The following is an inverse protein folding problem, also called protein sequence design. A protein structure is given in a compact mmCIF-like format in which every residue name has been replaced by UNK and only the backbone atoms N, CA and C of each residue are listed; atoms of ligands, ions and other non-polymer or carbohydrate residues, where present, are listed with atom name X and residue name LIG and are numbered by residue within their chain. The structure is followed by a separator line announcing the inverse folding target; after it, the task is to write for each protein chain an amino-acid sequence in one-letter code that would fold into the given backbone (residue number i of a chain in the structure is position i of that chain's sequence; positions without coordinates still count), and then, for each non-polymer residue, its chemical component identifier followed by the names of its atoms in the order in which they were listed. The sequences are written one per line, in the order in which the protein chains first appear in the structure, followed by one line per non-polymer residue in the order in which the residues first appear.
data_IF_608447904901
#
_entry.id   IF_608447904901
#
_cell.length_a   1.000
_cell.length_b   1.000
_cell.length_c   1.000
_cell.angle_alpha   90.00
_cell.angle_beta   90.00
_cell.angle_gamma   90.00
#
_symmetry.space_group_name_H-M   'P 1'
#
loop_
_entity.id
_entity.type
_entity.pdbx_description
1 polymer ?
#
# COMPACT_ATOMS: atom_id res chain seq x y z
N UNK A 1 7.31 -26.47 -12.19
CA UNK A 1 7.49 -25.78 -13.48
C UNK A 1 6.11 -25.34 -14.06
N UNK A 2 5.48 -24.77 -13.72
CA UNK A 2 3.42 -24.33 -14.15
C UNK A 2 4.01 -23.15 -15.06
N UNK A 3 3.23 -23.46 -16.77
CA UNK A 3 2.79 -22.57 -16.89
C UNK A 3 2.92 -21.03 -16.59
N UNK A 4 3.34 -20.04 -17.17
CA UNK A 4 3.08 -19.20 -18.15
C UNK A 4 2.63 -18.95 -19.12
N UNK A 5 1.24 -19.19 -19.00
CA UNK A 5 0.26 -18.86 -20.13
C UNK A 5 0.32 -17.76 -20.23
N UNK A 6 1.39 -16.82 -20.54
CA UNK A 6 1.44 -15.13 -20.66
C UNK A 6 0.22 -14.84 -21.18
N UNK A 7 -0.45 -14.04 -20.62
CA UNK A 7 -1.46 -13.52 -21.40
C UNK A 7 -0.99 -11.75 -22.05
N UNK A 8 -1.10 -12.35 -23.40
CA UNK A 8 -0.24 -10.81 -24.29
C UNK A 8 -1.56 -10.08 -24.44
N UNK A 9 -0.69 -8.91 -23.86
CA UNK A 9 -1.26 -7.27 -23.99
C UNK A 9 -0.47 -6.47 -24.97
N UNK A 10 -1.93 -5.90 -25.83
CA UNK A 10 -1.83 -5.05 -26.54
C UNK A 10 -1.40 -3.55 -26.23
N UNK A 11 -1.37 -3.34 -24.83
CA UNK A 11 -0.95 -1.58 -24.02
C UNK A 11 0.04 -2.01 -24.03
N UNK A 12 0.82 -0.94 -23.50
CA UNK A 12 2.00 -1.08 -22.45
C UNK A 12 1.94 -1.36 -21.14
N UNK A 13 3.31 -1.69 -20.50
CA UNK A 13 2.97 -2.12 -18.86
C UNK A 13 3.77 -0.70 -19.06
N UNK A 14 2.96 0.02 -17.64
CA UNK A 14 3.62 0.57 -16.83
C UNK A 14 4.34 0.50 -15.21
N UNK A 15 5.44 0.86 -14.98
CA UNK A 15 5.90 0.56 -13.81
C UNK A 15 6.41 2.20 -13.19
N UNK A 16 5.56 3.58 -13.29
CA UNK A 16 5.80 4.43 -12.53
C UNK A 16 6.75 5.48 -13.41
N UNK A 17 7.41 5.24 -14.74
CA UNK A 17 7.80 6.69 -15.33
C UNK A 17 6.98 7.27 -16.02
N UNK A 18 6.17 6.68 -16.54
CA UNK A 18 5.00 7.60 -17.49
C UNK A 18 3.95 8.01 -16.95
N UNK A 19 4.02 9.43 -17.26
CA UNK A 19 2.62 9.66 -16.73
C UNK A 19 1.15 9.26 -16.99
N UNK A 20 0.62 9.19 -15.49
CA UNK A 20 -0.87 8.75 -15.83
C UNK A 20 -1.85 9.47 -15.40
N UNK A 21 -1.73 11.12 -15.55
CA UNK A 21 -2.89 11.63 -15.29
C UNK A 21 -3.73 11.81 -16.59
N UNK A 22 -5.15 11.36 -16.31
CA UNK A 22 -6.32 11.35 -16.89
C UNK A 22 -6.23 9.72 -18.15
N UNK A 23 -5.67 9.40 -17.71
CA UNK A 23 -5.16 7.74 -18.54
C UNK A 23 -5.63 6.67 -17.59
N UNK A 24 -6.13 5.93 -18.54
CA UNK A 24 -6.84 4.61 -17.81
C UNK A 24 -5.69 3.19 -17.54
N UNK A 25 -5.68 3.37 -16.04
CA UNK A 25 -4.68 1.96 -15.51
C UNK A 25 -5.14 0.90 -15.36
N UNK A 26 -5.19 -0.14 -16.12
CA UNK A 26 -5.23 -1.65 -16.00
C UNK A 26 -4.98 -2.35 -14.74
N UNK A 27 -4.86 -2.19 -13.75
CA UNK A 27 -4.11 -3.27 -12.74
C UNK A 27 -4.73 -4.86 -12.99
N UNK A 28 -4.31 -5.63 -13.03
CA UNK A 28 -4.20 -6.81 -12.54
C UNK A 28 -3.76 -7.70 -11.55
N UNK A 29 -4.69 -8.83 -11.05
CA UNK A 29 -3.76 -10.04 -9.83
C UNK A 29 -2.92 -10.86 -10.98
N UNK A 30 -1.89 -11.39 -10.26
CA UNK A 30 -1.25 -11.77 -10.69
C UNK A 30 -1.21 -13.21 -9.56
N UNK A 31 -1.17 -12.68 -8.16
CA UNK A 31 -0.73 -13.30 -7.41
C UNK A 31 -1.85 -13.85 -6.32
N UNK A 32 -1.34 -14.36 -5.23
CA UNK A 32 -2.35 -15.22 -4.47
C UNK A 32 -3.55 -13.55 -4.02
N UNK A 33 -4.77 -14.16 -2.92
CA UNK A 33 -5.48 -13.42 -2.43
C UNK A 33 -5.34 -12.52 -1.69
N UNK A 34 -4.22 -12.45 -0.60
CA UNK A 34 -3.79 -11.62 0.30
C UNK A 34 -2.82 -10.87 -0.35
N UNK A 35 -2.10 -11.26 -1.49
CA UNK A 35 -1.37 -9.73 -2.21
C UNK A 35 -1.52 -9.01 -2.72
N UNK A 36 -3.18 -9.44 -3.36
CA UNK A 36 -3.83 -8.83 -4.21
C UNK A 36 -4.17 -7.76 -2.82
N UNK A 37 -4.70 -7.97 -1.72
CA UNK A 37 -5.39 -7.43 -0.61
C UNK A 37 -3.97 -6.28 0.47
N UNK A 38 -3.25 -6.79 -0.27
CA UNK A 38 -1.60 -6.19 0.71
C UNK A 38 -1.47 -4.92 -0.67
N UNK A 39 -1.74 -5.16 -1.46
CA UNK A 39 -0.90 -4.30 -2.63
C UNK A 39 -2.28 -3.43 -2.87
N UNK A 40 -3.42 -3.69 -2.63
CA UNK A 40 -4.83 -2.26 -3.11
C UNK A 40 -4.58 -1.16 -2.16
N UNK A 41 -3.28 -1.29 -1.17
CA UNK A 41 -3.08 0.28 -0.42
C UNK A 41 -2.82 1.33 -1.47
N UNK A 42 -1.73 0.73 -2.81
CA UNK A 42 -1.35 1.44 -3.43
C UNK A 42 -2.19 2.40 -4.69
N UNK A 43 -3.50 2.04 -4.70
CA UNK A 43 -4.87 2.23 -5.47
C UNK A 43 -4.99 3.74 -5.28
N UNK A 44 -5.62 4.30 -3.93
CA UNK A 44 -5.68 6.05 -3.30
C UNK A 44 -4.83 6.46 -3.93
N UNK A 45 -3.29 6.90 -4.41
CA UNK A 45 -2.25 7.12 -4.60
C UNK A 45 -2.10 7.22 -6.36
N UNK A 46 -2.79 6.05 -7.03
CA UNK A 46 -2.95 5.94 -8.50
C UNK A 46 -3.74 7.19 -8.75
N UNK A 47 -4.62 7.08 -8.10
CA UNK A 47 -6.29 7.91 -8.05
C UNK A 47 -6.06 9.51 -7.89
N UNK A 48 -4.85 9.43 -6.71
CA UNK A 48 -4.01 11.09 -6.28
C UNK A 48 -3.60 11.67 -7.41
N UNK A 49 -2.51 10.94 -8.62
CA UNK A 49 -2.25 10.96 -9.23
C UNK A 49 -2.71 11.30 -10.86
N UNK A 50 -4.41 11.19 -10.60
CA UNK A 50 -4.95 11.20 -11.55
C UNK A 50 -5.71 10.11 -12.34
N UNK A 51 -5.45 8.90 -11.97
CA UNK A 51 -5.17 8.06 -12.75
C UNK A 51 -6.82 7.58 -12.69
N UNK A 52 -7.61 6.88 -13.64
CA UNK A 52 -8.58 6.07 -13.64
C UNK A 52 -8.06 4.86 -13.37
N UNK A 53 -8.61 4.24 -12.55
CA UNK A 53 -7.84 2.82 -11.95
C UNK A 53 -9.22 1.78 -12.24
N UNK A 54 -8.77 0.72 -13.43
CA UNK A 54 -9.73 -0.88 -13.26
C UNK A 54 -8.60 -1.74 -12.71
N UNK A 55 -9.71 -1.97 -11.53
CA UNK A 55 -8.81 -3.42 -11.28
C UNK A 55 -9.78 -4.83 -11.57
N UNK A 56 -9.12 -5.62 -12.06
CA UNK A 56 -9.04 -6.97 -12.43
C UNK A 56 -8.73 -7.66 -11.36
N UNK A 57 -9.64 -8.60 -10.65
CA UNK A 57 -9.23 -9.20 -9.47
C UNK A 57 -10.19 -10.82 -9.57
N UNK A 58 -9.85 -11.92 -8.89
CA UNK A 58 -10.53 -12.80 -8.83
C UNK A 58 -12.03 -12.52 -7.99
N UNK A 59 -13.19 -13.74 -8.69
CA UNK A 59 -14.36 -13.45 -7.74
C UNK A 59 -14.47 -13.56 -6.10
N UNK A 60 -13.73 -13.80 -5.61
CA UNK A 60 -13.92 -13.87 -4.07
C UNK A 60 -13.52 -12.55 -3.59
N UNK A 61 -13.02 -11.80 -4.12
CA UNK A 61 -12.46 -10.49 -3.26
C UNK A 61 -12.89 -9.16 -4.44
N UNK A 62 -13.88 -9.23 -5.35
CA UNK A 62 -15.01 -8.39 -5.94
C UNK A 62 -15.49 -7.27 -5.62
N UNK A 63 -16.03 -8.42 -4.82
CA UNK A 63 -16.98 -7.60 -3.29
C UNK A 63 -16.39 -6.59 -2.11
N UNK A 64 -15.06 -7.71 -1.97
CA UNK A 64 -14.14 -7.11 -0.85
C UNK A 64 -13.40 -5.52 -1.54
N UNK A 65 -13.23 -5.61 -2.02
CA UNK A 65 -12.29 -4.47 -2.99
C UNK A 65 -12.93 -3.71 -3.88
N UNK A 66 -13.99 -3.67 -4.12
CA UNK A 66 -14.55 -2.58 -5.02
C UNK A 66 -15.12 -1.13 -4.13
N UNK A 67 -14.70 -1.21 -2.76
CA UNK A 67 -15.06 -0.17 -2.34
C UNK A 67 -13.52 0.60 -1.99
N UNK A 68 -12.53 0.13 -2.37
CA UNK A 68 -11.09 0.64 -2.02
C UNK A 68 -11.57 2.06 -2.87
N UNK A 69 -10.99 3.04 -2.55
CA UNK A 69 -11.23 4.43 -2.86
C UNK A 69 -10.28 4.73 -3.82
N UNK A 70 -10.36 5.44 -4.81
CA UNK A 70 -9.57 5.17 -6.54
C UNK A 70 -10.22 4.37 -7.40
N UNK A 71 -10.88 3.26 -6.80
CA UNK A 71 -10.96 2.02 -8.02
C UNK A 71 -12.19 3.15 -8.88
N UNK A 72 -11.67 3.57 -10.06
CA UNK A 72 -13.60 3.30 -11.01
C UNK A 72 -13.97 2.40 -11.37
N UNK A 73 -13.67 0.88 -11.70
CA UNK A 73 -14.31 0.01 -12.30
C UNK A 73 -13.71 -1.62 -11.59
N UNK A 74 -14.35 -2.39 -10.99
CA UNK A 74 -13.80 -3.67 -10.33
C UNK A 74 -14.07 -5.00 -11.30
N UNK A 75 -13.41 -5.62 -12.32
CA UNK A 75 -13.77 -6.87 -13.33
C UNK A 75 -13.07 -8.01 -12.64
N UNK A 76 -13.88 -8.86 -12.89
CA UNK A 76 -13.47 -11.01 -12.40
C UNK A 76 -12.72 -10.89 -13.46
N UNK A 77 -11.37 -11.44 -13.13
CA UNK A 77 -10.62 -12.32 -14.59
C UNK A 77 -11.59 -12.71 -14.84
N UNK A 78 -11.10 -12.95 -15.99
CA UNK A 78 -12.20 -13.84 -17.40
C UNK A 78 -12.70 -13.20 -18.15
N UNK A 79 -13.43 -11.99 -17.26
CA UNK A 79 -14.39 -11.16 -17.91
C UNK A 79 -13.86 -10.10 -19.41
N UNK A 80 -14.60 -9.85 -19.49
CA UNK A 80 -14.07 -8.66 -21.06
C UNK A 80 -13.59 -7.43 -20.38
N UNK A 81 -11.98 -7.40 -20.33
CA UNK A 81 -11.45 -6.23 -20.11
C UNK A 81 -12.26 -4.66 -20.65
N UNK A 82 -12.40 -3.77 -20.14
CA UNK A 82 -12.73 -2.46 -20.72
C UNK A 82 -11.73 -1.56 -21.52
N UNK A 83 -11.53 -0.78 -22.37
CA UNK A 83 -10.66 -0.04 -23.12
C UNK A 83 -9.45 0.57 -21.74
N UNK A 84 -7.91 0.60 -21.44
CA UNK A 84 -7.38 1.07 -21.10
C UNK A 84 -5.96 1.46 -21.97
N UNK A 85 -5.16 2.29 -21.08
CA UNK A 85 -4.13 3.40 -21.66
C UNK A 85 -2.65 2.24 -21.35
N UNK A 86 -2.75 1.82 -20.34
CA UNK A 86 -1.58 1.09 -19.91
C UNK A 86 -2.53 0.23 -19.04
N UNK A 87 -1.71 -1.39 -18.85
CA UNK A 87 -1.70 -2.20 -17.40
C UNK A 87 0.13 -2.40 -17.12
N UNK A 88 -0.69 -2.69 -16.05
CA UNK A 88 0.69 -3.07 -14.60
C UNK A 88 -0.33 -4.19 -13.92
N UNK A 89 0.61 -5.11 -13.48
CA UNK A 89 0.34 -6.56 -12.37
C UNK A 89 0.51 -5.30 -10.86
N UNK A 90 -0.79 -6.01 -10.05
CA UNK A 90 -1.02 -5.43 -8.86
C UNK A 90 0.73 -5.48 -7.78
N UNK A 91 1.15 -6.78 -7.75
CA UNK A 91 2.23 -6.77 -7.05
C UNK A 91 3.78 -6.10 -7.57
N UNK A 92 3.72 -5.24 -8.81
CA UNK A 92 4.64 -3.95 -9.37
C UNK A 92 4.21 -3.01 -8.50
N UNK A 93 3.32 -2.76 -8.05
CA UNK A 93 2.78 -1.19 -7.86
C UNK A 93 4.33 -1.12 -6.81
N UNK A 94 4.70 -1.90 -5.56
CA UNK A 94 5.96 -0.98 -4.99
C UNK A 94 6.89 -0.18 -5.82
N UNK A 95 6.90 -1.26 -6.35
CA UNK A 95 8.28 -0.57 -7.56
C UNK A 95 8.13 0.32 -8.17
N UNK A 96 6.49 0.57 -8.90
CA UNK A 96 6.66 1.91 -9.43
C UNK A 96 6.23 2.86 -8.56
N UNK A 97 5.77 2.69 -6.61
CA UNK A 97 6.09 3.57 -6.24
C UNK A 97 7.59 4.00 -5.56
N UNK A 98 8.71 3.06 -5.78
CA UNK A 98 9.75 2.95 -5.22
C UNK A 98 9.69 2.87 -3.73
N UNK A 99 9.05 2.05 -3.16
CA UNK A 99 8.43 1.69 -2.06
C UNK A 99 9.85 0.97 -1.17
N UNK A 100 10.37 1.64 -0.20
CA UNK A 100 11.08 1.32 1.36
C UNK A 100 10.44 0.78 2.09
N UNK A 101 11.18 -0.14 3.28
CA UNK A 101 10.06 -0.77 4.16
C UNK A 101 9.55 0.18 5.00
N UNK A 102 10.35 1.52 4.87
CA UNK A 102 9.98 2.74 5.83
C UNK A 102 8.89 3.49 5.28
N UNK A 103 8.93 3.09 4.09
CA UNK A 103 7.26 3.96 3.12
C UNK A 103 6.14 3.39 2.67
N UNK A 104 6.09 2.35 2.82
CA UNK A 104 5.20 1.32 2.96
C UNK A 104 3.64 2.31 3.16
N UNK A 105 2.55 2.46 2.49
CA UNK A 105 1.24 3.51 2.59
C UNK A 105 0.81 2.52 3.65
N UNK A 106 1.34 3.67 4.56
CA UNK A 106 -0.06 3.37 6.13
C UNK A 106 -1.24 3.99 6.17
N UNK A 107 -1.72 4.91 5.37
CA UNK A 107 -2.78 5.52 5.67
C UNK A 107 -3.76 4.57 5.25
N UNK A 108 -4.66 4.66 6.93
CA UNK A 108 -5.86 3.20 7.33
C UNK A 108 -7.08 4.10 6.84
N UNK A 109 -8.17 3.68 6.41
CA UNK A 109 -8.44 2.53 5.78
C UNK A 109 -8.23 2.41 4.44
N UNK A 110 -7.57 1.73 3.79
CA UNK A 110 -7.83 1.97 2.31
C UNK A 110 -8.93 0.58 2.08
N UNK A 111 -9.37 -0.26 2.62
CA UNK A 111 -10.50 -1.26 2.52
C UNK A 111 -11.77 -0.66 3.52
N UNK A 112 -12.66 -0.46 2.83
CA UNK A 112 -14.38 0.17 4.00
C UNK A 112 -15.14 -0.97 4.14
N UNK A 113 -15.36 -1.61 5.23
CA UNK A 113 -16.14 -2.22 5.25
C UNK A 113 -17.62 -1.73 5.16
N UNK A 114 -18.12 -2.21 3.72
CA UNK A 114 -19.45 -1.80 3.69
C UNK A 114 -20.76 -2.12 5.13
N UNK A 115 -20.83 -1.23 5.85
CA UNK A 115 -21.69 -1.48 7.02
C UNK A 115 -23.01 -2.29 6.32
N UNK A 116 -23.28 -3.62 6.68
CA UNK A 116 -24.31 -4.26 6.49
C UNK A 116 -24.98 -4.39 7.44
N UNK A 117 -26.31 -3.05 7.54
CA UNK A 117 -27.22 -2.98 8.89
C UNK A 117 -27.26 -4.06 9.79
N UNK A 118 -26.67 -3.58 11.25
CA UNK A 118 -27.30 -4.74 12.03
C UNK A 118 -26.17 -5.34 13.38
N UNK A 119 -25.67 -4.52 13.97
CA UNK A 119 -25.10 -5.32 15.19
C UNK A 119 -23.74 -4.41 15.68
N UNK A 120 -24.51 -3.60 17.18
CA UNK A 120 -23.76 -2.92 17.52
C UNK A 120 -22.27 -3.25 18.36
N UNK A 121 -20.86 -3.05 18.14
CA UNK A 121 -19.90 -3.22 18.05
C UNK A 121 -19.02 -2.25 18.40
N UNK A 122 -18.50 -2.54 19.36
CA UNK A 122 -17.70 -0.75 19.66
C UNK A 122 -16.46 -0.39 19.24
N UNK A 123 -16.70 0.71 19.26
CA UNK A 123 -15.52 1.99 18.83
C UNK A 123 -14.36 1.64 19.57
N UNK A 124 -13.17 1.16 19.67
CA UNK A 124 -11.62 1.33 20.07
C UNK A 124 -10.62 1.50 19.21
N UNK A 125 -10.93 2.98 19.38
CA UNK A 125 -9.77 4.19 18.49
C UNK A 125 -8.68 3.19 19.44
N UNK A 126 -7.50 2.80 18.62
CA UNK A 126 -6.28 2.36 18.75
C UNK A 126 -5.72 3.89 18.83
N UNK A 127 -5.82 5.17 19.33
CA UNK A 127 -4.76 6.08 19.38
C UNK A 127 -3.50 5.69 20.34
N UNK A 128 -2.25 5.01 19.95
CA UNK A 128 -1.41 4.56 20.40
C UNK A 128 -0.36 6.06 20.64
N UNK A 129 -0.29 7.19 21.54
CA UNK A 129 0.43 8.41 21.42
C UNK A 129 2.08 7.74 21.22
N UNK A 130 3.01 7.86 20.29
CA UNK A 130 4.12 8.00 20.24
C UNK A 130 4.71 9.03 21.96
N UNK A 131 5.05 8.02 22.71
CA UNK A 131 5.97 8.95 23.98
C UNK A 131 6.98 8.40 23.74
N UNK A 132 8.29 9.08 23.63
CA UNK A 132 9.53 9.24 23.48
C UNK A 132 10.24 7.82 24.15
N UNK A 133 10.41 6.84 23.53
CA UNK A 133 11.71 5.74 24.45
C UNK A 133 12.98 6.57 24.30
N UNK A 134 12.82 7.06 25.64
CA UNK A 134 14.39 7.45 26.10
C UNK A 134 15.21 5.94 26.74
N UNK A 135 15.78 5.83 25.58
CA UNK A 135 16.90 4.63 25.79
C UNK A 135 17.69 5.40 27.29
N UNK A 136 17.75 4.65 28.21
CA UNK A 136 18.55 4.56 29.35
C UNK A 136 19.61 3.71 29.44
N UNK A 137 20.85 4.75 28.95
CA UNK A 137 22.67 4.21 29.04
C UNK A 137 22.94 5.24 30.13
N UNK A 138 24.22 3.94 30.95
CA UNK A 138 24.66 4.04 31.72
C UNK A 138 25.80 5.43 31.28
N UNK A 139 25.90 6.28 31.60
CA UNK A 139 26.72 7.42 31.21
C UNK A 139 27.77 7.79 32.22
N UNK A 140 28.89 7.29 32.56
CA UNK A 140 30.62 7.16 33.37
C UNK A 140 30.38 8.80 33.91
N UNK A 141 30.41 8.97 35.29
CA UNK A 141 30.63 10.35 36.38
C UNK A 141 31.71 10.68 35.70
N UNK A 142 32.04 11.04 35.32
CA UNK A 142 33.55 12.49 34.35
C UNK A 142 33.83 13.64 35.96
N UNK A 143 34.12 13.39 36.90
CA UNK A 143 34.52 14.39 38.18
C UNK A 143 35.97 14.64 37.86
N UNK A 144 35.78 15.97 37.28
CA UNK A 144 36.96 17.08 37.19
C UNK A 144 36.01 18.65 38.41
N UNK A 145 36.45 18.35 39.50
CA UNK A 145 38.36 19.12 39.70
C UNK A 145 38.18 19.31 40.94
N UNK A 146 38.92 18.81 41.79
CA UNK A 146 39.04 19.87 43.65
C UNK A 146 40.50 19.76 43.50
N UNK A 147 41.26 20.62 43.54
CA UNK A 147 42.37 21.63 43.76
C UNK A 147 42.76 21.04 45.49
N UNK A 148 43.49 20.74 45.43
CA UNK A 148 44.33 21.12 46.97
C UNK A 148 45.69 20.27 46.81
N UNK A 149 46.98 20.77 46.41
CA UNK A 149 48.21 20.44 47.10
C UNK A 149 48.68 21.03 49.01
N UNK A 150 49.03 20.90 49.48
CA UNK A 150 50.63 20.46 49.40
C UNK A 150 51.09 19.74 50.36
N UNK A 151 52.33 18.50 50.01
CA UNK A 151 53.21 18.03 51.07
C UNK A 151 54.56 17.97 51.01
N UNK A 152 55.28 18.06 51.84
CA UNK A 152 57.15 18.44 52.28
C UNK A 152 57.64 17.13 51.39
#
# INVERSE_FOLDING_TARGET
MLHLRGRSWSQPLWLGAEPIAGKTLLLHNDQGLGDAIQFCRYIPLLAERGARVILEIDRPLKELLSGVVGIMQCVVKGETLPDHDFHCPLASLPLAFDTMPDTIPSSVPYLSIGQRGGGTGRRALVQRASRGLESSGPATPNIRTITTGPCP
#
